data_IF_994916391033
#
_entry.id   IF_994916391033
#
_cell.length_a   1.000
_cell.length_b   1.000
_cell.length_c   1.000
_cell.angle_alpha   90.00
_cell.angle_beta   90.00
_cell.angle_gamma   90.00
#
_symmetry.space_group_name_H-M   'P 1'
#
loop_
_entity.id
_entity.type
_entity.pdbx_description
1 polymer ?
#
# COMPACT_ATOMS: atom_id res chain seq x y z
N UNK A 1 11.45 -16.21 -26.92
CA UNK A 1 12.59 -16.82 -27.75
C UNK A 1 12.83 -16.52 -29.57
N UNK A 2 11.32 -16.84 -30.30
CA UNK A 2 11.03 -17.06 -31.79
C UNK A 2 10.58 -15.30 -31.77
N UNK A 3 9.43 -15.00 -30.54
CA UNK A 3 9.19 -13.42 -30.93
C UNK A 3 10.17 -12.54 -30.95
N UNK A 4 10.93 -12.67 -30.31
CA UNK A 4 12.40 -11.47 -30.06
C UNK A 4 13.62 -11.97 -31.12
N UNK A 5 13.24 -12.38 -31.76
CA UNK A 5 14.65 -12.63 -32.73
C UNK A 5 16.01 -13.20 -32.13
N UNK A 6 15.40 -13.92 -30.71
CA UNK A 6 16.71 -14.76 -29.52
C UNK A 6 17.21 -13.40 -29.39
N UNK A 7 17.02 -12.19 -29.17
CA UNK A 7 17.51 -11.09 -28.15
C UNK A 7 16.84 -11.66 -26.72
N UNK A 8 18.24 -11.65 -25.83
CA UNK A 8 18.23 -12.16 -24.60
C UNK A 8 17.12 -10.86 -23.93
N UNK A 9 17.87 -9.82 -23.83
CA UNK A 9 17.58 -8.47 -23.15
C UNK A 9 16.05 -8.51 -23.44
N UNK A 10 15.46 -8.68 -24.80
CA UNK A 10 13.87 -8.66 -24.95
C UNK A 10 13.39 -9.54 -24.51
N UNK A 11 13.82 -11.16 -24.13
CA UNK A 11 13.38 -11.97 -23.39
C UNK A 11 13.15 -11.56 -21.97
N UNK A 12 14.40 -10.99 -21.85
CA UNK A 12 14.24 -11.41 -20.13
C UNK A 12 13.11 -10.11 -19.87
N UNK A 13 13.02 -9.35 -20.12
CA UNK A 13 11.44 -8.52 -20.06
C UNK A 13 10.34 -8.65 -19.87
N UNK A 14 10.04 -10.01 -20.92
CA UNK A 14 8.78 -10.76 -21.48
C UNK A 14 8.81 -11.68 -19.87
N UNK A 15 9.75 -12.25 -19.81
CA UNK A 15 10.00 -13.56 -18.55
C UNK A 15 9.61 -12.39 -17.02
N UNK A 16 10.50 -11.95 -16.78
CA UNK A 16 9.93 -10.63 -15.82
C UNK A 16 8.22 -10.72 -15.61
N UNK A 17 8.11 -10.28 -16.82
CA UNK A 17 6.46 -9.54 -16.94
C UNK A 17 5.85 -10.93 -16.86
N UNK A 18 6.00 -12.27 -17.00
CA UNK A 18 5.52 -13.19 -16.74
C UNK A 18 5.60 -14.02 -15.37
N UNK A 19 6.95 -13.70 -14.61
CA UNK A 19 7.07 -14.20 -13.44
C UNK A 19 6.20 -13.53 -12.43
N UNK A 20 5.90 -12.09 -12.65
CA UNK A 20 5.39 -11.45 -11.86
C UNK A 20 3.90 -11.83 -11.95
N UNK A 21 3.26 -11.98 -13.42
CA UNK A 21 1.86 -12.48 -13.08
C UNK A 21 1.99 -13.35 -12.42
N UNK A 22 2.57 -14.26 -12.62
CA UNK A 22 2.25 -16.07 -11.79
C UNK A 22 2.62 -15.91 -10.50
N UNK A 23 3.32 -14.96 -9.62
CA UNK A 23 3.55 -14.95 -8.79
C UNK A 23 2.30 -13.78 -7.89
N UNK A 24 1.64 -13.22 -8.39
CA UNK A 24 0.40 -12.23 -8.59
C UNK A 24 -0.80 -13.34 -8.13
N UNK A 25 -0.98 -14.56 -9.37
CA UNK A 25 -1.99 -15.25 -9.14
C UNK A 25 -2.08 -16.23 -8.17
N UNK A 26 -0.34 -16.97 -7.74
CA UNK A 26 -0.15 -18.01 -6.70
C UNK A 26 -0.32 -17.20 -5.32
N UNK A 27 -0.17 -15.41 -5.18
CA UNK A 27 -0.77 -14.93 -4.01
C UNK A 27 -2.13 -15.02 -3.89
N UNK A 28 -2.89 -14.76 -5.32
CA UNK A 28 -4.31 -14.55 -5.18
C UNK A 28 -4.80 -16.06 -4.53
N UNK A 29 -4.75 -17.02 -5.26
CA UNK A 29 -5.06 -18.26 -5.05
C UNK A 29 -4.63 -19.17 -3.79
N UNK A 30 -3.64 -18.51 -3.07
CA UNK A 30 -3.16 -19.01 -1.45
C UNK A 30 -3.90 -18.32 -0.63
N UNK A 31 -4.53 -16.96 -1.24
CA UNK A 31 -5.60 -15.90 0.11
C UNK A 31 -6.76 -16.52 -0.49
N UNK A 32 -7.27 -16.83 -1.27
CA UNK A 32 -8.51 -17.60 -1.75
C UNK A 32 -9.10 -18.89 -0.96
N UNK A 33 -7.66 -19.58 -1.03
CA UNK A 33 -7.68 -21.32 -0.52
C UNK A 33 -7.90 -21.00 0.96
N UNK A 34 -7.27 -20.32 1.85
CA UNK A 34 -6.92 -20.28 3.04
C UNK A 34 -8.37 -19.19 3.36
N UNK A 35 -8.90 -18.44 2.71
CA UNK A 35 -10.54 -17.92 3.32
C UNK A 35 -11.50 -19.22 3.24
N UNK A 36 -11.33 -19.87 2.00
CA UNK A 36 -12.08 -20.78 1.90
C UNK A 36 -12.14 -21.74 3.27
N UNK A 37 -10.65 -22.09 4.01
CA UNK A 37 -10.69 -23.13 5.23
C UNK A 37 -10.89 -22.17 6.49
N UNK A 38 -11.66 -21.18 6.25
CA UNK A 38 -12.49 -20.39 7.92
C UNK A 38 -13.73 -21.00 7.63
N UNK A 39 -14.18 -21.04 9.29
CA UNK A 39 -15.29 -21.40 9.35
C UNK A 39 -16.11 -20.09 8.61
N UNK A 40 -17.32 -20.06 8.71
CA UNK A 40 -18.67 -19.62 8.52
C UNK A 40 -19.13 -18.70 9.50
N UNK A 41 -18.75 -16.99 8.73
CA UNK A 41 -18.43 -16.31 9.90
C UNK A 41 -18.55 -14.33 8.76
N UNK A 42 -18.76 -13.69 10.23
CA UNK A 42 -18.11 -11.96 9.42
C UNK A 42 -16.98 -11.73 9.01
N UNK A 43 -15.99 -13.09 9.90
CA UNK A 43 -14.47 -12.64 9.35
C UNK A 43 -14.50 -12.74 8.25
N UNK A 44 -14.65 -14.99 8.07
CA UNK A 44 -15.36 -14.81 6.68
C UNK A 44 -15.12 -14.19 5.08
N UNK A 45 -16.71 -13.66 5.64
CA UNK A 45 -16.78 -12.61 4.82
C UNK A 45 -16.31 -11.59 4.36
N UNK A 46 -15.44 -10.70 5.39
CA UNK A 46 -14.51 -9.58 5.53
C UNK A 46 -13.23 -9.91 4.49
N UNK A 47 -12.49 -10.93 4.90
CA UNK A 47 -11.65 -11.40 4.08
C UNK A 47 -11.76 -12.30 2.87
N UNK A 48 -13.10 -12.63 2.26
CA UNK A 48 -13.42 -13.09 0.85
C UNK A 48 -13.42 -11.08 0.23
N UNK A 49 -14.38 -10.56 0.61
CA UNK A 49 -14.44 -9.58 -0.33
C UNK A 49 -13.05 -8.41 -0.32
N UNK A 50 -12.28 -8.86 0.82
CA UNK A 50 -10.56 -8.53 1.15
C UNK A 50 -10.40 -9.06 -0.75
N UNK A 51 -10.37 -10.50 -0.28
CA UNK A 51 -9.72 -11.69 -1.56
C UNK A 51 -10.25 -10.70 -2.68
N UNK A 52 -11.32 -10.56 -3.09
CA UNK A 52 -12.28 -10.12 -4.22
C UNK A 52 -11.64 -8.95 -4.74
N UNK A 53 -11.44 -7.91 -3.91
CA UNK A 53 -10.62 -6.70 -3.82
C UNK A 53 -9.54 -6.31 -4.12
N UNK A 54 -8.59 -7.62 -4.47
CA UNK A 54 -7.30 -8.06 -4.50
C UNK A 54 -7.01 -8.36 -5.79
N UNK A 55 -7.76 -9.68 -5.99
CA UNK A 55 -8.44 -10.24 -7.08
C UNK A 55 -8.66 -8.84 -8.38
N UNK A 56 -9.75 -8.17 -7.92
CA UNK A 56 -10.44 -6.85 -8.98
C UNK A 56 -9.03 -5.63 -9.59
N UNK A 57 -8.59 -5.65 -7.87
CA UNK A 57 -7.66 -4.56 -8.13
C UNK A 57 -6.21 -4.65 -9.35
N UNK A 58 -6.02 -6.54 -9.22
CA UNK A 58 -4.75 -6.92 -10.48
C UNK A 58 -4.73 -7.22 -11.38
N UNK A 59 -6.26 -7.41 -12.03
CA UNK A 59 -7.34 -7.40 -12.70
C UNK A 59 -6.87 -6.02 -13.60
N UNK A 60 -7.42 -5.14 -12.81
CA UNK A 60 -7.28 -3.17 -12.98
C UNK A 60 -5.50 -2.53 -13.11
N UNK A 61 -5.00 -3.23 -12.68
CA UNK A 61 -3.60 -2.61 -12.68
C UNK A 61 -2.42 -3.34 -14.15
N UNK A 62 -3.43 -4.80 -14.61
CA UNK A 62 -2.44 -5.56 -15.95
C UNK A 62 -3.35 -5.70 -16.60
N UNK A 63 -4.59 -4.23 -16.57
CA UNK A 63 -5.39 -4.13 -18.00
C UNK A 63 -5.11 -4.52 -19.08
N UNK A 64 -3.85 -3.90 -19.31
CA UNK A 64 -3.61 -3.66 -20.64
C UNK A 64 -2.90 -5.38 -21.10
N UNK A 65 -2.59 -6.11 -20.58
CA UNK A 65 -1.92 -7.78 -20.90
C UNK A 65 -3.43 -8.07 -21.32
N UNK A 66 -4.55 -7.93 -20.58
CA UNK A 66 -5.88 -8.87 -20.56
C UNK A 66 -6.20 -8.31 -22.01
N UNK A 67 -6.12 -6.90 -22.21
CA UNK A 67 -6.88 -6.14 -23.07
C UNK A 67 -5.62 -6.58 -24.74
N UNK A 68 -4.93 -6.75 -24.52
CA UNK A 68 -3.87 -6.88 -25.63
C UNK A 68 -3.82 -7.99 -26.18
N UNK A 69 -4.71 -9.30 -26.08
CA UNK A 69 -4.80 -10.44 -26.63
C UNK A 69 -6.39 -10.86 -26.44
N UNK A 70 -7.21 -9.31 -26.50
CA UNK A 70 -8.78 -10.15 -26.59
C UNK A 70 -9.28 -10.73 -25.10
N UNK A 71 -8.63 -10.89 -24.36
CA UNK A 71 -9.25 -12.19 -23.01
C UNK A 71 -10.48 -11.52 -22.37
N UNK A 72 -10.19 -9.83 -22.55
CA UNK A 72 -11.08 -9.32 -21.53
C UNK A 72 -12.07 -8.18 -23.11
N UNK A 73 -13.08 -8.37 -23.14
CA UNK A 73 -13.51 -7.43 -23.43
C UNK A 73 -14.23 -5.78 -23.13
N UNK A 74 -14.49 -4.66 -23.72
CA UNK A 74 -14.58 -3.57 -22.82
C UNK A 74 -15.83 -3.48 -22.07
N UNK A 75 -17.05 -4.40 -22.09
CA UNK A 75 -17.69 -4.43 -21.31
C UNK A 75 -17.88 -5.67 -20.13
N UNK A 76 -16.87 -6.27 -20.15
CA UNK A 76 -16.15 -6.82 -19.26
C UNK A 76 -14.85 -6.18 -18.01
N UNK A 77 -14.76 -5.60 -18.97
CA UNK A 77 -13.87 -4.59 -18.44
C UNK A 77 -14.37 -3.36 -17.19
N UNK A 78 -15.30 -3.05 -18.02
CA UNK A 78 -16.38 -2.00 -16.82
C UNK A 78 -17.35 -2.74 -15.81
N UNK A 79 -17.09 -4.01 -16.20
CA UNK A 79 -18.08 -5.12 -14.90
C UNK A 79 -16.94 -5.01 -13.61
N UNK A 80 -15.38 -5.22 -14.31
CA UNK A 80 -14.40 -5.27 -13.22
C UNK A 80 -14.11 -3.20 -12.51
N UNK A 81 -14.41 -2.63 -13.35
CA UNK A 81 -14.56 -1.61 -12.62
C UNK A 81 -15.72 -1.07 -11.86
N UNK A 82 -16.90 -1.74 -12.43
CA UNK A 82 -18.15 -1.30 -11.46
C UNK A 82 -17.84 -2.25 -10.01
N UNK A 83 -17.12 -3.58 -10.29
CA UNK A 83 -16.55 -4.16 -8.74
C UNK A 83 -16.13 -3.84 -8.29
N UNK A 84 -14.48 -3.08 -8.71
CA UNK A 84 -13.95 -2.18 -7.67
C UNK A 84 -14.54 -1.23 -6.85
N UNK A 85 -15.38 -0.41 -7.65
CA UNK A 85 -16.10 0.84 -7.26
C UNK A 85 -17.02 0.02 -6.24
N UNK A 86 -17.76 -1.15 -5.82
CA UNK A 86 -18.48 -1.48 -5.61
C UNK A 86 -17.86 -2.30 -4.14
N UNK A 87 -16.85 -3.00 -3.88
CA UNK A 87 -16.12 -3.49 -2.92
C UNK A 87 -15.59 -2.31 -2.07
N UNK A 88 -15.07 -1.44 -2.36
CA UNK A 88 -13.75 -0.15 -1.72
C UNK A 88 -14.89 0.47 -0.41
N UNK A 89 -16.30 0.76 -0.62
CA UNK A 89 -16.89 0.78 0.36
C UNK A 89 -17.42 0.31 1.61
N UNK A 90 -17.76 -1.03 0.98
CA UNK A 90 -17.82 -2.35 1.71
C UNK A 90 -16.54 -2.46 2.34
N UNK A 91 -15.25 -2.61 2.23
CA UNK A 91 -14.05 -3.27 3.06
C UNK A 91 -13.97 -1.79 3.90
N UNK A 92 -14.00 -0.92 3.09
CA UNK A 92 -13.97 0.81 3.85
C UNK A 92 -14.25 0.54 5.42
N UNK A 93 -15.65 -0.13 5.58
CA UNK A 93 -15.87 -0.24 6.96
C UNK A 93 -15.82 -0.81 8.15
N UNK A 94 -14.54 -2.08 7.87
CA UNK A 94 -13.63 -2.65 8.24
C UNK A 94 -12.23 -2.46 8.01
N UNK A 95 -11.68 -1.48 7.60
CA UNK A 95 -10.05 -0.85 7.50
C UNK A 95 -9.52 -0.97 8.73
N UNK A 96 -10.20 -0.52 9.41
CA UNK A 96 -9.16 0.06 10.57
C UNK A 96 -9.76 -1.21 11.23
N UNK A 97 -10.31 -2.26 11.70
CA UNK A 97 -10.67 -3.35 12.45
C UNK A 97 -9.28 -4.61 11.73
N UNK A 98 -9.60 -4.40 10.58
CA UNK A 98 -8.55 -5.29 9.88
C UNK A 98 -6.94 -4.89 10.08
N UNK A 99 -6.42 -4.28 10.39
CA UNK A 99 -4.80 -3.40 10.80
C UNK A 99 -5.46 -3.53 12.37
N UNK A 100 -6.12 -3.54 12.84
CA UNK A 100 -6.09 -3.77 14.22
C UNK A 100 -5.99 -4.92 14.25
N UNK A 101 -6.81 -6.44 13.89
CA UNK A 101 -6.27 -7.49 13.81
C UNK A 101 -5.00 -8.28 13.91
N UNK A 102 -3.93 -7.28 13.28
CA UNK A 102 -2.82 -7.75 13.09
C UNK A 102 -1.78 -7.75 15.21
N UNK A 103 -2.98 -7.09 16.06
CA UNK A 103 -2.38 -6.42 17.10
C UNK A 103 -1.07 -6.25 17.42
N UNK A 104 -0.58 -5.21 16.71
CA UNK A 104 0.48 -4.63 17.04
C UNK A 104 0.85 -3.53 18.23
N UNK A 105 1.15 -3.41 19.06
CA UNK A 105 1.58 -2.01 20.26
C UNK A 105 2.02 -0.83 19.70
N UNK A 106 1.27 0.14 20.30
CA UNK A 106 2.02 1.37 19.94
C UNK A 106 3.69 1.01 19.72
N UNK A 107 4.30 0.15 20.96
CA UNK A 107 5.70 0.13 21.50
C UNK A 107 6.57 -0.45 19.96
N UNK A 108 6.05 -1.38 19.40
CA UNK A 108 6.11 -2.35 18.06
C UNK A 108 6.21 -1.29 16.96
N UNK A 109 4.81 -0.53 16.94
CA UNK A 109 4.67 0.46 15.40
C UNK A 109 6.01 1.23 15.35
N UNK A 110 5.76 2.19 17.14
CA UNK A 110 6.86 3.19 17.50
C UNK A 110 6.25 4.37 15.86
N UNK A 111 5.30 4.56 15.37
CA UNK A 111 4.57 5.47 14.87
C UNK A 111 4.07 6.57 15.57
N UNK A 112 4.34 7.98 15.38
CA UNK A 112 3.91 8.99 15.26
C UNK A 112 2.51 9.14 15.07
N UNK A 113 2.28 8.83 13.53
CA UNK A 113 0.75 8.93 12.74
C UNK A 113 0.73 7.12 13.05
N UNK A 114 -0.50 7.50 13.52
CA UNK A 114 -1.16 6.01 13.97
C UNK A 114 -1.08 5.21 15.38
N UNK A 115 -1.17 6.55 16.40
CA UNK A 115 -1.15 5.30 17.74
C UNK A 115 -3.00 4.67 18.09
N UNK A 116 -2.70 3.79 18.97
CA UNK A 116 -3.97 2.98 19.15
C UNK A 116 -5.04 4.12 19.54
N UNK A 117 -4.63 4.96 20.29
CA UNK A 117 -5.66 5.85 20.69
C UNK A 117 -6.67 6.87 19.72
N UNK A 118 -5.58 6.71 18.89
CA UNK A 118 -6.21 7.97 17.51
C UNK A 118 -5.75 9.33 17.87
N UNK A 119 -5.01 9.61 18.88
CA UNK A 119 -4.62 10.95 19.48
C UNK A 119 -3.53 11.87 18.42
N UNK A 120 -3.31 11.78 17.47
CA UNK A 120 -2.30 11.99 16.72
C UNK A 120 -1.98 13.09 16.88
N UNK A 121 -2.49 14.26 16.88
CA UNK A 121 -2.09 15.29 17.33
C UNK A 121 -1.44 16.33 18.41
N UNK A 122 -1.27 15.49 19.41
CA UNK A 122 -0.96 15.38 20.68
C UNK A 122 0.38 15.11 20.74
N UNK A 123 0.61 13.55 20.45
CA UNK A 123 1.39 12.59 20.03
C UNK A 123 2.78 13.16 19.10
N UNK A 124 2.05 13.75 17.94
CA UNK A 124 2.88 14.38 17.42
C UNK A 124 3.76 16.23 17.61
N UNK A 125 2.78 16.62 18.19
CA UNK A 125 3.80 17.73 19.46
C UNK A 125 4.60 16.92 20.70
N UNK A 126 4.56 15.95 20.97
CA UNK A 126 5.41 15.51 21.80
C UNK A 126 6.32 15.31 21.19
N UNK A 127 6.53 14.62 20.33
CA UNK A 127 7.17 13.84 19.23
C UNK A 127 8.40 15.08 18.76
N UNK A 128 7.59 16.21 18.52
CA UNK A 128 8.73 17.19 18.16
C UNK A 128 9.31 18.07 19.16
N UNK A 129 8.44 18.09 20.47
CA UNK A 129 9.18 18.96 21.62
C UNK A 129 10.40 17.71 22.10
N UNK A 130 10.64 16.11 22.21
CA UNK A 130 11.45 15.24 22.41
C UNK A 130 12.38 15.84 21.23
N UNK A 131 12.60 16.39 20.28
CA UNK A 131 13.30 16.31 19.13
C UNK A 131 14.64 17.08 19.57
N UNK A 132 16.47 16.94 19.58
CA UNK A 132 16.73 17.18 19.76
C UNK A 132 17.64 18.84 19.71
N UNK A 133 17.23 19.47 18.00
CA UNK A 133 17.13 20.66 17.84
C UNK A 133 16.40 21.38 18.23
N UNK A 134 15.40 20.63 19.12
CA UNK A 134 13.94 21.88 19.97
C UNK A 134 15.01 21.83 21.49
N UNK A 135 15.91 21.55 21.82
CA UNK A 135 16.23 21.53 23.28
C UNK A 135 16.87 22.81 23.52
N UNK A 136 16.93 23.72 22.77
CA UNK A 136 17.33 24.94 23.04
C UNK A 136 16.45 25.82 21.95
N UNK A 137 16.35 27.11 21.89
CA UNK A 137 15.35 28.19 21.59
C UNK A 137 16.63 28.77 20.69
N UNK A 138 17.41 29.14 21.07
CA UNK A 138 18.44 29.62 20.05
C UNK A 138 19.93 28.51 19.57
N UNK A 139 19.50 28.26 18.19
CA UNK A 139 20.34 27.04 18.14
C UNK A 139 21.92 27.23 17.69
N UNK A 140 22.81 26.58 18.16
CA UNK A 140 24.39 26.55 18.33
C UNK A 140 24.96 26.97 16.87
N UNK A 141 24.45 27.26 15.69
CA UNK A 141 25.19 28.36 14.79
C UNK A 141 24.45 29.52 14.63
N UNK A 142 23.71 30.08 15.80
CA UNK A 142 22.86 31.43 15.45
C UNK A 142 24.05 32.75 15.63
N UNK A 143 24.83 32.38 16.88
CA UNK A 143 25.25 33.74 17.42
C UNK A 143 26.46 33.49 16.55
N UNK A 144 27.48 32.45 15.86
CA UNK A 144 28.40 32.46 15.31
C UNK A 144 28.16 32.69 13.71
N UNK A 145 27.03 31.95 12.71
CA UNK A 145 26.93 32.36 11.49
C UNK A 145 25.86 33.21 11.55
N UNK A 146 24.74 33.04 12.25
CA UNK A 146 23.77 33.25 11.63
C UNK A 146 23.42 35.02 11.93
N UNK A 147 23.48 34.70 13.17
CA UNK A 147 23.80 36.74 13.57
C UNK A 147 24.89 37.40 12.92
N UNK A 148 26.04 37.55 13.16
CA UNK A 148 26.89 38.37 12.06
C UNK A 148 26.42 38.50 10.48
N UNK A 149 26.04 37.42 10.04
CA UNK A 149 25.29 37.74 8.38
C UNK A 149 24.34 38.66 8.69
N UNK A 150 23.20 38.77 9.72
CA UNK A 150 22.15 39.51 9.55
C UNK A 150 23.01 40.89 9.96
N UNK A 151 23.42 41.37 10.46
CA UNK A 151 24.22 42.43 10.91
C UNK A 151 24.89 42.93 10.16
N UNK A 152 25.92 42.30 9.35
CA UNK A 152 26.84 43.10 8.05
C UNK A 152 26.81 43.20 6.35
N UNK A 153 24.90 43.38 7.01
CA UNK A 153 24.68 44.15 5.59
C UNK A 153 24.39 44.02 4.27
N UNK A 154 25.15 42.65 3.75
CA UNK A 154 25.84 42.13 2.55
C UNK A 154 23.89 41.69 2.20
#
# INVERSE_FOLDING_TARGET
MKSTKNDCNACMILMTKSSMAHTELLLLETFVRAVEKLFSGPEKQTLSDLASLLGVWLITRSLGDFRQHDYLSSGQVDLVFKQLMRLLPIIRKNCVLLTDAWDFTDFELNLTIGPYDGDIYRALVKRVGDEPLNQSEVTVGYDEYLKPLFHSGL
#
